data_IF_103192205252
#
_entry.id   IF_103192205252
#
_cell.length_a   1.000
_cell.length_b   1.000
_cell.length_c   1.000
_cell.angle_alpha   90.00
_cell.angle_beta   90.00
_cell.angle_gamma   90.00
#
_symmetry.space_group_name_H-M   'P 1'
#
loop_
_entity.id
_entity.type
_entity.pdbx_description
1 polymer ?
#
# COMPACT_ATOMS: atom_id res chain seq x y z
N UNK A 1 26.77 13.78 54.97
CA UNK A 1 25.90 12.89 54.59
C UNK A 1 25.20 12.87 53.39
N UNK A 2 25.75 13.06 52.04
CA UNK A 2 25.13 13.17 50.41
C UNK A 2 24.51 11.87 50.21
N UNK A 3 23.05 12.41 50.37
CA UNK A 3 21.95 11.45 50.02
C UNK A 3 22.29 11.42 48.36
N UNK A 4 22.19 10.32 47.88
CA UNK A 4 22.61 9.89 46.27
C UNK A 4 20.80 9.75 46.23
N UNK A 5 20.29 10.61 45.35
CA UNK A 5 19.08 10.28 44.85
C UNK A 5 19.22 9.40 43.03
N UNK A 6 18.79 7.94 43.56
CA UNK A 6 19.02 7.29 42.68
C UNK A 6 17.78 7.50 41.93
N UNK A 7 17.43 8.00 40.67
CA UNK A 7 16.24 8.37 39.58
C UNK A 7 16.37 6.93 39.22
N UNK A 8 15.46 6.01 39.04
CA UNK A 8 15.11 4.88 38.51
C UNK A 8 14.21 5.16 37.03
N UNK A 9 15.14 5.66 36.09
CA UNK A 9 14.58 5.68 34.65
C UNK A 9 13.69 4.29 34.23
N UNK A 10 12.29 4.14 34.46
CA UNK A 10 11.49 3.32 34.52
C UNK A 10 11.32 3.35 32.44
N UNK A 11 12.04 2.68 31.69
CA UNK A 11 12.22 2.67 30.16
C UNK A 11 10.88 2.02 30.20
N UNK A 12 9.86 2.13 29.38
CA UNK A 12 8.89 1.42 29.05
C UNK A 12 9.16 1.13 27.78
N UNK A 13 9.41 -0.39 27.57
CA UNK A 13 9.08 -1.08 26.39
C UNK A 13 7.92 -1.11 25.72
N UNK A 14 7.87 -0.22 24.61
CA UNK A 14 6.69 -0.63 23.80
C UNK A 14 7.28 -1.49 23.12
N UNK A 15 6.07 -2.55 23.10
CA UNK A 15 6.46 -4.03 21.91
C UNK A 15 5.39 -3.70 21.13
N UNK A 16 6.72 -3.10 19.92
CA UNK A 16 5.98 -2.83 18.98
C UNK A 16 5.41 -4.01 18.29
N UNK A 17 4.08 -4.17 17.53
CA UNK A 17 3.35 -5.40 17.34
C UNK A 17 3.67 -5.61 15.48
N UNK A 18 4.00 -6.69 14.58
CA UNK A 18 3.66 -6.32 13.70
C UNK A 18 2.22 -7.27 12.64
N UNK A 19 1.79 -6.76 11.54
CA UNK A 19 1.25 -7.70 10.92
C UNK A 19 1.70 -8.61 10.19
N UNK A 20 0.89 -9.84 10.65
CA UNK A 20 1.66 -10.47 9.30
C UNK A 20 0.55 -10.92 8.15
N UNK A 21 0.48 -11.03 7.08
CA UNK A 21 -0.51 -10.83 5.91
C UNK A 21 -1.12 -12.17 5.53
N UNK A 22 -2.07 -12.51 5.86
CA UNK A 22 -2.66 -13.72 4.78
C UNK A 22 -2.48 -13.63 3.49
N UNK A 23 -1.71 -13.96 2.42
CA UNK A 23 -1.68 -13.65 1.36
C UNK A 23 -2.45 -14.53 0.28
N UNK A 24 -3.03 -15.73 0.92
CA UNK A 24 -4.30 -16.14 0.13
C UNK A 24 -5.10 -15.30 0.01
N UNK A 25 -5.86 -14.70 0.96
CA UNK A 25 -6.73 -13.85 1.69
C UNK A 25 -6.58 -12.27 0.97
N UNK A 26 -5.64 -11.75 1.16
CA UNK A 26 -4.84 -10.04 1.06
C UNK A 26 -4.70 -10.05 -0.79
N UNK A 27 -5.12 -9.03 -1.03
CA UNK A 27 -4.90 -8.35 -2.80
C UNK A 27 -4.73 -7.05 -2.91
N UNK A 28 -3.60 -6.44 -3.71
CA UNK A 28 -3.80 -4.81 -4.31
C UNK A 28 -4.45 -5.14 -5.87
N UNK A 29 -4.80 -4.94 -6.22
CA UNK A 29 -5.40 -4.83 -7.69
C UNK A 29 -5.88 -3.11 -8.56
N UNK A 30 -5.71 -2.99 -9.51
CA UNK A 30 -5.63 -1.58 -10.39
C UNK A 30 -6.45 -1.85 -11.20
N UNK A 31 -7.29 -0.57 -11.57
CA UNK A 31 -8.57 -1.11 -12.87
C UNK A 31 -8.30 0.33 -14.16
N UNK A 32 -7.60 -0.42 -15.04
CA UNK A 32 -7.42 0.29 -16.27
C UNK A 32 -8.60 0.08 -17.17
N UNK A 33 -8.73 1.41 -17.86
CA UNK A 33 -9.67 1.80 -18.84
C UNK A 33 -9.46 2.62 -19.94
N UNK A 34 -10.10 1.66 -21.09
CA UNK A 34 -10.31 2.43 -22.51
C UNK A 34 -11.83 2.12 -23.01
N UNK A 35 -11.83 3.28 -24.10
CA UNK A 35 -13.45 3.21 -24.29
C UNK A 35 -13.74 2.30 -25.06
N UNK A 36 -13.26 1.18 -25.93
CA UNK A 36 -13.46 -0.58 -26.16
C UNK A 36 -13.50 -1.41 -24.49
N UNK A 37 -13.41 -0.98 -23.62
CA UNK A 37 -13.01 -2.28 -22.53
C UNK A 37 -12.35 -1.74 -21.55
N UNK A 38 -12.76 -2.19 -20.46
CA UNK A 38 -11.96 -2.25 -19.01
C UNK A 38 -10.94 -3.34 -18.37
N UNK A 39 -10.44 -3.41 -17.95
CA UNK A 39 -9.65 -4.46 -16.86
C UNK A 39 -9.33 -4.42 -16.21
N UNK A 40 -9.16 -5.54 -15.15
CA UNK A 40 -8.47 -5.61 -13.23
C UNK A 40 -7.19 -6.28 -13.69
N UNK A 41 -5.78 -5.84 -12.76
CA UNK A 41 -4.69 -6.25 -12.87
C UNK A 41 -4.92 -6.93 -11.25
N UNK A 42 -4.49 -7.60 -10.85
CA UNK A 42 -4.53 -8.24 -9.33
C UNK A 42 -3.02 -8.84 -9.22
N UNK A 43 -2.38 -8.16 -8.19
CA UNK A 43 -1.60 -8.86 -7.63
C UNK A 43 -1.41 -9.43 -5.79
N UNK A 44 -1.12 -10.26 -5.68
CA UNK A 44 -1.18 -10.72 -4.06
C UNK A 44 0.32 -11.39 -3.14
N UNK A 45 1.36 -10.83 -4.21
CA UNK A 45 3.06 -10.26 -3.81
C UNK A 45 2.81 -9.20 -3.25
N UNK A 46 2.79 -9.16 -1.75
CA UNK A 46 2.48 -7.40 -1.14
C UNK A 46 3.69 -7.88 0.00
N UNK A 47 4.37 -7.15 -0.40
CA UNK A 47 5.87 -7.21 0.69
C UNK A 47 6.13 -6.36 1.66
N UNK A 48 6.60 -6.08 2.58
CA UNK A 48 6.85 -4.95 3.36
C UNK A 48 6.43 -5.60 5.10
N UNK A 49 5.96 -3.87 6.00
CA UNK A 49 5.48 -4.24 6.96
C UNK A 49 4.66 -3.59 7.66
N UNK A 50 4.18 -3.02 8.67
CA UNK A 50 2.93 -2.72 9.15
C UNK A 50 2.78 -3.04 10.50
N UNK A 51 3.36 -1.95 11.20
CA UNK A 51 3.98 -1.94 12.42
C UNK A 51 2.66 -1.33 13.36
N UNK A 52 1.82 -1.66 14.12
CA UNK A 52 0.87 -1.80 14.71
C UNK A 52 1.03 -1.21 16.15
N UNK A 53 0.51 0.05 16.53
CA UNK A 53 0.58 0.61 18.20
C UNK A 53 -1.10 0.06 18.22
N UNK A 54 -1.25 -0.45 19.07
CA UNK A 54 -2.42 -1.07 19.42
C UNK A 54 -3.20 0.13 20.54
N UNK A 55 -2.53 1.00 21.24
CA UNK A 55 -2.97 1.94 22.08
C UNK A 55 -3.22 3.20 21.55
N UNK A 56 -2.43 3.37 19.85
CA UNK A 56 -3.24 4.16 19.32
C UNK A 56 -2.67 4.41 18.09
N UNK A 57 -3.46 4.28 17.06
CA UNK A 57 -3.17 3.37 15.58
C UNK A 57 -2.75 4.75 15.16
N UNK A 58 -2.92 5.96 15.11
CA UNK A 58 -2.27 6.92 14.86
C UNK A 58 -0.46 7.25 14.60
N UNK A 59 -0.27 6.59 15.60
CA UNK A 59 1.53 6.29 15.78
C UNK A 59 1.80 4.59 15.21
N UNK A 60 1.08 4.31 14.43
CA UNK A 60 1.33 2.56 13.23
C UNK A 60 2.06 3.51 12.26
N UNK A 61 2.87 2.17 11.44
CA UNK A 61 3.59 2.76 10.43
C UNK A 61 3.36 2.00 9.22
N UNK A 62 3.62 1.99 7.93
CA UNK A 62 3.08 1.51 7.20
C UNK A 62 4.71 1.60 6.39
N UNK A 63 5.01 -0.01 5.64
CA UNK A 63 6.07 0.24 4.68
C UNK A 63 5.38 -0.96 3.89
N UNK A 64 5.13 -0.70 2.75
CA UNK A 64 4.71 -1.90 1.71
C UNK A 64 4.96 -1.52 0.49
N UNK A 65 5.30 -2.48 -0.25
CA UNK A 65 5.51 -3.08 -1.92
C UNK A 65 5.36 -4.09 -2.43
N UNK A 66 4.61 -3.29 -3.74
CA UNK A 66 4.73 -4.42 -4.49
C UNK A 66 5.28 -5.09 -5.69
N UNK A 67 5.75 -6.23 -6.42
CA UNK A 67 6.52 -6.17 -7.31
C UNK A 67 5.41 -6.16 -8.56
N UNK A 68 6.29 -5.00 -9.50
CA UNK A 68 5.41 -4.38 -11.07
C UNK A 68 4.74 -5.70 -11.49
N UNK A 69 5.85 -6.93 -11.81
CA UNK A 69 5.20 -7.89 -12.38
C UNK A 69 4.63 -8.78 -11.90
N UNK A 70 4.17 -8.71 -10.42
CA UNK A 70 2.74 -9.62 -10.42
C UNK A 70 1.53 -9.72 -10.40
N UNK A 71 1.31 -8.36 -11.00
CA UNK A 71 0.00 -7.90 -11.46
C UNK A 71 -0.02 -9.10 -12.41
N UNK A 72 -1.30 -9.26 -12.39
CA UNK A 72 -2.10 -10.53 -13.47
C UNK A 72 -3.48 -9.73 -14.00
N UNK A 73 -4.10 -9.62 -15.43
CA UNK A 73 -4.66 -9.46 -15.44
C UNK A 73 -5.57 -9.78 -16.63
N UNK A 74 -5.20 -11.35 -16.34
CA UNK A 74 -5.44 -12.38 -17.07
C UNK A 74 -5.91 -12.73 -18.44
N UNK A 75 -4.59 -11.76 -19.15
CA UNK A 75 -4.22 -11.34 -20.62
C UNK A 75 -2.64 -11.29 -20.63
N UNK A 76 -1.74 -11.65 -21.02
CA UNK A 76 -0.17 -11.92 -21.10
C UNK A 76 0.07 -11.32 -21.99
N UNK A 77 -0.74 -10.75 -23.33
CA UNK A 77 0.07 -9.74 -24.12
C UNK A 77 -0.64 -8.28 -23.34
N UNK A 78 -1.48 -8.12 -22.86
CA UNK A 78 -1.52 -6.84 -21.84
C UNK A 78 -0.68 -6.80 -20.67
N UNK A 79 -0.25 -7.86 -19.95
CA UNK A 79 0.77 -7.84 -19.09
C UNK A 79 1.79 -7.45 -18.87
N UNK A 80 2.25 -7.62 -20.67
CA UNK A 80 3.67 -7.55 -20.69
C UNK A 80 3.94 -5.96 -21.29
N UNK A 81 2.84 -5.88 -22.00
CA UNK A 81 2.73 -4.62 -22.26
C UNK A 81 2.98 -3.74 -21.28
N UNK A 82 1.55 -3.36 -20.19
CA UNK A 82 2.32 -3.20 -18.88
C UNK A 82 3.62 -2.87 -18.33
N UNK A 83 4.40 -3.92 -18.34
CA UNK A 83 5.58 -4.21 -17.63
C UNK A 83 6.54 -2.70 -18.72
N UNK A 84 6.12 -3.18 -20.19
CA UNK A 84 7.31 -2.20 -21.03
C UNK A 84 6.85 -1.03 -20.58
N UNK A 85 5.29 -0.83 -20.46
CA UNK A 85 4.96 1.12 -20.39
C UNK A 85 5.73 1.70 -19.10
N UNK A 86 5.73 0.72 -18.23
CA UNK A 86 6.39 1.25 -17.10
C UNK A 86 7.59 0.98 -16.53
N UNK A 87 8.33 0.70 -17.41
CA UNK A 87 9.66 0.44 -17.90
C UNK A 87 10.29 -0.68 -16.48
N UNK A 88 9.47 -1.52 -15.86
CA UNK A 88 9.92 -2.59 -14.67
C UNK A 88 10.66 -3.17 -14.76
N UNK A 89 11.81 -3.28 -15.54
CA UNK A 89 13.28 -3.19 -15.48
C UNK A 89 14.21 -2.61 -14.96
N UNK A 90 13.77 -1.07 -15.00
CA UNK A 90 14.42 -0.03 -14.01
C UNK A 90 13.85 0.23 -12.69
N UNK A 91 12.30 0.10 -12.56
CA UNK A 91 11.76 0.40 -11.57
C UNK A 91 10.50 -0.89 -10.95
N UNK A 92 11.23 -2.09 -11.09
CA UNK A 92 10.33 -3.25 -10.48
C UNK A 92 9.33 -3.18 -9.13
N UNK A 93 9.30 -2.17 -8.78
CA UNK A 93 8.55 -2.13 -7.69
C UNK A 93 7.45 -0.77 -7.44
N UNK A 94 6.26 -1.03 -6.93
CA UNK A 94 5.42 -0.15 -6.40
C UNK A 94 5.69 0.39 -5.20
N UNK A 95 5.73 1.53 -4.02
CA UNK A 95 6.20 1.22 -2.72
C UNK A 95 5.46 2.76 -2.15
N UNK A 96 4.79 2.46 -1.21
CA UNK A 96 4.31 3.09 -0.27
C UNK A 96 5.04 2.87 1.13
N UNK A 97 5.66 4.25 1.58
CA UNK A 97 5.99 4.55 3.02
C UNK A 97 5.24 5.74 3.72
N UNK A 98 4.49 5.48 4.98
CA UNK A 98 4.10 6.71 5.55
C UNK A 98 4.48 7.27 6.32
N UNK A 99 4.07 8.32 6.07
CA UNK A 99 4.73 9.60 6.97
C UNK A 99 4.26 9.99 8.20
N UNK A 100 2.75 9.84 8.23
CA UNK A 100 1.50 10.62 9.02
C UNK A 100 0.03 9.90 9.08
N UNK A 101 -0.38 9.08 9.68
CA UNK A 101 -1.89 8.74 10.06
C UNK A 101 -2.94 9.16 10.75
N UNK A 102 -3.92 10.17 10.44
CA UNK A 102 -4.76 10.74 11.10
C UNK A 102 -6.34 9.93 11.32
N UNK A 103 -6.87 10.25 11.93
CA UNK A 103 -8.31 9.97 12.01
C UNK A 103 -9.07 10.46 11.10
N UNK A 104 -9.79 9.80 10.66
CA UNK A 104 -11.44 10.45 9.33
C UNK A 104 -12.44 9.92 10.15
N UNK A 105 -13.74 10.67 9.36
CA UNK A 105 -14.79 10.11 9.36
C UNK A 105 -14.79 8.36 9.64
N UNK A 106 -14.39 7.94 7.94
CA UNK A 106 -14.56 6.85 8.16
C UNK A 106 -13.58 5.80 8.06
N UNK A 107 -12.98 6.28 8.91
CA UNK A 107 -11.33 5.26 9.87
C UNK A 107 -9.92 6.17 9.91
N UNK A 108 -9.20 5.69 8.72
CA UNK A 108 -7.88 6.41 8.73
C UNK A 108 -7.52 7.21 7.67
N UNK A 109 -7.19 8.17 7.27
CA UNK A 109 -5.77 8.87 6.16
C UNK A 109 -4.67 8.59 6.34
N UNK A 110 -4.18 8.00 5.70
CA UNK A 110 -3.14 7.41 5.50
C UNK A 110 -2.04 8.57 5.09
N UNK A 111 -1.42 9.66 5.17
CA UNK A 111 -0.32 10.34 4.40
C UNK A 111 1.07 9.84 4.71
N UNK A 112 1.75 9.50 3.22
CA UNK A 112 2.79 9.25 2.83
C UNK A 112 3.32 9.30 1.30
N UNK A 113 4.46 8.61 0.98
CA UNK A 113 5.16 8.92 0.05
C UNK A 113 5.18 7.62 -0.74
N UNK A 114 4.33 7.50 -2.23
CA UNK A 114 3.85 6.73 -3.28
C UNK A 114 4.90 6.76 -3.95
N UNK A 115 6.18 6.13 -4.22
CA UNK A 115 6.98 5.79 -5.09
C UNK A 115 6.63 4.72 -6.35
N UNK A 116 6.87 5.36 -7.39
CA UNK A 116 6.47 3.97 -9.07
C UNK A 116 6.86 5.03 -10.22
N UNK A 117 7.43 3.89 -11.14
CA UNK A 117 8.22 4.60 -11.88
C UNK A 117 9.29 5.47 -11.90
N UNK A 118 10.02 5.41 -10.87
CA UNK A 118 11.25 6.44 -10.38
C UNK A 118 11.00 7.49 -10.08
N UNK A 119 9.51 7.85 -10.12
CA UNK A 119 8.83 8.68 -9.10
C UNK A 119 8.35 9.03 -8.19
N UNK A 120 8.61 9.65 -7.04
CA UNK A 120 8.31 9.60 -5.44
C UNK A 120 6.49 10.94 -5.43
N UNK A 121 5.55 11.01 -5.16
CA UNK A 121 4.69 12.08 -4.52
C UNK A 121 4.08 11.48 -3.06
N UNK A 122 3.59 12.61 -2.32
CA UNK A 122 2.85 12.32 -1.74
C UNK A 122 1.26 12.46 -1.87
N UNK A 123 0.69 11.30 -1.34
CA UNK A 123 -0.38 10.51 -1.18
C UNK A 123 -1.21 10.89 0.26
N UNK A 124 -2.37 10.94 0.23
CA UNK A 124 -3.25 10.65 1.46
C UNK A 124 -3.96 9.48 0.85
N UNK A 125 -4.42 8.39 1.37
CA UNK A 125 -4.72 7.04 1.44
C UNK A 125 -5.89 7.28 2.04
N UNK A 126 -7.03 7.08 1.96
CA UNK A 126 -8.23 6.54 2.86
C UNK A 126 -7.93 5.24 3.52
N UNK A 127 -8.56 4.74 4.52
CA UNK A 127 -8.18 3.34 4.74
C UNK A 127 -9.28 3.22 5.72
N UNK A 128 -10.09 2.11 5.83
CA UNK A 128 -11.20 1.65 6.64
C UNK A 128 -10.40 0.50 7.60
N UNK A 129 -10.53 0.36 8.41
CA UNK A 129 -10.09 -0.93 9.40
C UNK A 129 -11.02 -1.47 10.19
N UNK A 130 -11.32 -2.79 9.84
CA UNK A 130 -12.73 -3.51 10.21
C UNK A 130 -11.41 -4.83 11.53
N UNK A 131 -11.83 -5.39 12.40
CA UNK A 131 -11.58 -6.45 13.27
C UNK A 131 -12.60 -7.80 13.20
N UNK A 132 -12.08 -8.77 12.60
CA UNK A 132 -13.10 -10.00 12.45
C UNK A 132 -12.08 -10.94 12.97
N UNK A 133 -13.05 -11.47 14.19
CA UNK A 133 -12.23 -12.25 15.47
C UNK A 133 -10.95 -12.10 15.90
N UNK A 134 -9.66 -12.59 15.48
CA UNK A 134 -8.29 -12.54 15.56
C UNK A 134 -7.52 -11.60 13.94
N UNK A 135 -8.32 -11.67 13.18
CA UNK A 135 -7.89 -10.81 12.00
C UNK A 135 -8.00 -9.43 12.20
N UNK A 136 -7.03 -8.79 11.48
CA UNK A 136 -7.50 -7.45 11.10
C UNK A 136 -7.57 -7.40 9.30
N UNK A 137 -9.09 -6.60 8.87
CA UNK A 137 -9.29 -6.50 7.52
C UNK A 137 -9.00 -4.86 7.45
N UNK A 138 -7.75 -4.54 6.77
CA UNK A 138 -7.71 -3.16 6.00
C UNK A 138 -8.05 -2.89 4.51
N UNK A 139 -9.08 -2.03 4.26
CA UNK A 139 -9.72 -1.54 3.09
C UNK A 139 -9.15 -0.55 2.41
N UNK A 140 -9.04 -0.07 1.08
CA UNK A 140 -8.58 1.05 0.71
C UNK A 140 -9.02 1.35 -0.60
N UNK A 141 -9.90 2.44 -1.49
CA UNK A 141 -9.78 2.41 -2.39
C UNK A 141 -9.18 4.20 -2.81
N UNK A 142 -8.75 4.34 -3.76
CA UNK A 142 -8.02 5.20 -4.24
C UNK A 142 -7.74 5.51 -5.39
N UNK A 143 -7.07 6.61 -6.18
CA UNK A 143 -7.18 6.57 -7.84
C UNK A 143 -5.83 7.28 -8.02
N UNK A 144 -4.69 7.42 -9.06
CA UNK A 144 -3.28 7.83 -9.74
C UNK A 144 -3.72 7.89 -10.71
N UNK A 145 -2.82 9.32 -10.91
CA UNK A 145 -3.06 9.44 -12.41
C UNK A 145 -1.37 9.56 -12.97
N UNK A 146 -1.57 8.09 -14.35
CA UNK A 146 -0.28 7.96 -14.98
C UNK A 146 0.83 8.95 -15.22
N UNK A 147 -0.04 10.23 -15.49
CA UNK A 147 1.18 11.21 -15.80
C UNK A 147 1.55 12.11 -14.83
N UNK A 148 1.07 11.85 -13.80
CA UNK A 148 1.83 11.96 -12.60
C UNK A 148 3.71 11.39 -12.16
N UNK A 149 3.39 9.93 -12.88
CA UNK A 149 4.59 9.42 -12.03
C UNK A 149 5.15 9.07 -13.59
N UNK A 150 5.15 10.14 -14.72
CA UNK A 150 5.80 10.13 -16.12
C UNK A 150 5.56 8.93 -16.92
N UNK A 151 4.63 8.66 -16.73
CA UNK A 151 3.90 6.69 -17.71
C UNK A 151 3.37 7.44 -18.74
N UNK A 152 3.93 7.01 -19.70
CA UNK A 152 3.04 6.91 -20.96
C UNK A 152 1.77 6.16 -21.23
N UNK A 153 1.22 7.02 -21.88
CA UNK A 153 -0.18 6.14 -21.55
C UNK A 153 -0.22 5.45 -23.16
N UNK A 154 -0.47 4.13 -22.85
CA UNK A 154 -0.77 3.33 -24.57
C UNK A 154 -2.01 3.63 -25.26
N UNK A 155 -1.81 3.75 -26.24
CA UNK A 155 -3.45 3.46 -27.06
C UNK A 155 -3.67 2.39 -27.54
N UNK A 156 -4.79 2.17 -28.04
CA UNK A 156 -5.08 1.06 -28.90
C UNK A 156 -6.06 2.14 -30.01
N UNK A 157 -5.72 1.83 -30.85
CA UNK A 157 -6.17 2.12 -32.30
C UNK A 157 -6.17 4.05 -32.34
N UNK A 158 -5.00 4.45 -31.90
CA UNK A 158 -4.86 5.92 -31.65
C UNK A 158 -5.88 6.28 -30.45
N UNK A 159 -6.62 5.45 -29.81
CA UNK A 159 -7.35 6.63 -28.49
C UNK A 159 -6.47 5.96 -27.47
N UNK A 160 -6.48 7.03 -26.41
CA UNK A 160 -5.10 6.36 -25.38
C UNK A 160 -6.14 5.63 -24.11
N UNK A 161 -5.57 5.11 -23.19
CA UNK A 161 -6.18 4.34 -22.04
C UNK A 161 -6.66 5.62 -20.82
N UNK A 162 -7.93 5.45 -20.57
CA UNK A 162 -7.73 6.52 -19.04
C UNK A 162 -6.49 6.68 -18.52
N UNK A 163 -6.47 8.34 -18.20
CA UNK A 163 -5.12 8.29 -17.18
C UNK A 163 -5.34 8.01 -15.75
N UNK A 164 -6.58 8.18 -15.54
CA UNK A 164 -6.97 7.71 -13.83
C UNK A 164 -6.84 6.42 -13.94
N UNK A 165 -5.86 6.01 -12.97
CA UNK A 165 -6.01 4.21 -12.80
C UNK A 165 -6.93 4.32 -11.30
N UNK A 166 -7.46 3.31 -10.95
CA UNK A 166 -8.24 2.90 -9.56
C UNK A 166 -7.52 2.00 -9.15
N UNK A 167 -7.35 2.27 -8.10
CA UNK A 167 -6.68 1.47 -7.17
C UNK A 167 -7.46 0.65 -5.70
N UNK A 168 -7.65 -0.51 -5.52
CA UNK A 168 -7.98 -1.08 -4.57
C UNK A 168 -7.39 -1.93 -3.55
N UNK A 169 -6.97 -1.83 -2.23
CA UNK A 169 -6.16 -2.54 -1.46
C UNK A 169 -7.18 -3.71 -0.90
N UNK A 170 -7.01 -4.77 -0.47
CA UNK A 170 -7.52 -5.14 0.63
C UNK A 170 -6.32 -6.49 1.42
N UNK A 171 -6.11 -6.03 2.52
CA UNK A 171 -5.50 -6.78 3.24
C UNK A 171 -5.86 -7.63 4.35
N UNK A 172 -5.93 -8.77 4.37
CA UNK A 172 -6.07 -9.60 5.92
C UNK A 172 -4.69 -10.36 6.38
N UNK A 173 -4.80 -9.86 7.63
CA UNK A 173 -3.70 -10.19 8.42
C UNK A 173 -3.92 -10.34 10.15
N UNK A 174 -3.08 -11.01 10.80
CA UNK A 174 -3.27 -11.58 12.21
C UNK A 174 -1.82 -10.01 12.57
N UNK A 175 -2.49 -9.60 14.55
CA UNK A 175 -1.43 -8.95 15.00
C UNK A 175 -0.10 -10.12 15.75
N UNK A 176 0.93 -10.07 15.29
CA UNK A 176 1.78 -10.98 16.41
C UNK A 176 2.59 -9.87 17.05
N UNK A 177 2.41 -10.50 18.58
CA UNK A 177 3.31 -9.55 19.95
C UNK A 177 4.37 -10.80 19.79
N UNK A 178 5.62 -9.40 19.51
CA UNK A 178 6.84 -9.94 19.69
C UNK A 178 7.02 -10.31 20.93
N UNK A 179 7.40 -11.96 21.64
CA UNK A 179 7.62 -12.50 22.79
C UNK A 179 8.85 -11.39 23.34
#
# INVERSE_FOLDING_TARGET
>A
MKKFISILFFQCLFAQSFVEFDLTKSFISYDGKHPAHNWTGISKDIQGTVEINKQDLTQSKVDLFVPVFSFNSKNANRDSNMLDVVEEYYYPFVRFTSSKINKSESGFDVVGSLSFHGITKEFTIPVELNEDNENIIVTSDFSIMLTDFKIKRPALLTIKIRNQVDIKVYLVGSIENQK
#
